data_IF_399486910493
#
_entry.id   IF_399486910493
#
_cell.length_a   1.000
_cell.length_b   1.000
_cell.length_c   1.000
_cell.angle_alpha   90.00
_cell.angle_beta   90.00
_cell.angle_gamma   90.00
#
_symmetry.space_group_name_H-M   'P 1'
#
loop_
_entity.id
_entity.type
_entity.pdbx_description
1 polymer ?
#
# COMPACT_ATOMS: atom_id res chain seq x y z
N UNK A 1 48.00 -45.60 5.13
CA UNK A 1 48.06 -43.82 4.02
C UNK A 1 47.12 -44.39 3.69
N UNK A 2 46.82 -45.12 2.85
CA UNK A 2 46.20 -44.95 1.65
C UNK A 2 44.55 -44.99 1.93
N UNK A 3 44.37 -45.62 3.04
CA UNK A 3 42.63 -45.76 3.75
C UNK A 3 42.45 -44.51 4.22
N UNK A 4 43.27 -43.41 5.04
CA UNK A 4 42.96 -42.27 5.79
C UNK A 4 42.96 -41.53 4.94
N UNK A 5 43.56 -41.47 3.25
CA UNK A 5 43.51 -40.67 1.87
C UNK A 5 42.34 -40.65 2.10
N UNK A 6 41.57 -41.95 1.83
CA UNK A 6 40.48 -41.78 0.91
C UNK A 6 38.97 -41.60 2.14
N UNK A 7 38.93 -41.67 3.23
CA UNK A 7 38.34 -41.49 4.29
C UNK A 7 38.46 -39.84 3.94
N UNK A 8 38.83 -38.71 4.17
CA UNK A 8 39.45 -37.63 4.03
C UNK A 8 38.24 -37.14 2.80
N UNK A 9 38.82 -37.76 1.18
CA UNK A 9 38.09 -37.27 0.05
C UNK A 9 36.15 -37.72 0.30
N UNK A 10 36.31 -38.71 1.26
CA UNK A 10 34.42 -39.06 1.14
C UNK A 10 33.99 -37.47 2.29
N UNK A 11 34.90 -37.29 3.27
CA UNK A 11 34.18 -36.20 4.10
C UNK A 11 34.57 -35.09 3.51
N UNK A 12 35.32 -34.61 2.88
CA UNK A 12 35.30 -33.39 1.85
C UNK A 12 34.30 -32.92 0.95
N UNK A 13 33.89 -34.20 0.36
CA UNK A 13 32.60 -34.55 -0.71
C UNK A 13 31.48 -34.19 -0.24
N UNK A 14 31.11 -34.79 1.36
CA UNK A 14 29.65 -34.88 2.00
C UNK A 14 29.51 -32.98 2.44
N UNK A 15 30.47 -32.79 2.65
CA UNK A 15 30.56 -30.94 3.19
C UNK A 15 30.33 -30.22 2.23
N UNK A 16 31.00 -30.34 1.00
CA UNK A 16 30.57 -29.99 -0.39
C UNK A 16 28.84 -30.10 -0.98
N UNK A 17 28.97 -31.18 -0.62
CA UNK A 17 27.74 -31.73 -1.18
C UNK A 17 26.12 -30.70 -0.13
N UNK A 18 26.22 -31.09 1.52
CA UNK A 18 25.85 -29.96 2.14
C UNK A 18 25.44 -28.90 2.10
N UNK A 19 26.97 -27.77 1.50
CA UNK A 19 26.74 -26.62 0.76
C UNK A 19 26.25 -26.26 -0.42
N UNK A 20 25.71 -26.98 -1.13
CA UNK A 20 24.80 -26.98 -2.74
C UNK A 20 23.51 -27.06 -2.71
N UNK A 21 22.93 -27.84 -1.14
CA UNK A 21 21.45 -28.21 -1.31
C UNK A 21 20.64 -27.05 -0.28
N UNK A 22 21.60 -25.10 -0.42
CA UNK A 22 20.81 -24.77 0.24
C UNK A 22 19.89 -23.83 -0.34
N UNK A 23 20.10 -23.83 -1.64
CA UNK A 23 18.94 -22.90 -2.30
C UNK A 23 17.76 -22.89 -1.92
N UNK A 24 17.38 -22.50 -0.88
CA UNK A 24 16.09 -21.72 -0.20
C UNK A 24 14.91 -21.05 -1.06
N UNK A 25 13.99 -21.73 -1.80
CA UNK A 25 13.19 -20.69 -3.10
C UNK A 25 12.15 -19.71 -1.64
N UNK A 26 12.50 -18.46 -1.86
CA UNK A 26 11.57 -17.57 -0.75
C UNK A 26 10.54 -17.52 -1.36
N UNK A 27 8.81 -17.08 -0.66
CA UNK A 27 7.90 -17.03 -1.21
C UNK A 27 7.53 -15.82 -2.03
N UNK A 28 7.13 -15.53 -2.99
CA UNK A 28 6.69 -14.88 -3.84
C UNK A 28 6.02 -13.44 -3.46
N UNK A 29 5.90 -12.30 -3.22
CA UNK A 29 5.82 -11.18 -2.93
C UNK A 29 4.05 -10.79 -3.51
N UNK A 30 3.24 -10.14 -3.33
CA UNK A 30 2.43 -9.90 -3.81
C UNK A 30 2.45 -8.29 -3.20
N UNK A 31 1.41 -7.42 -4.42
CA UNK A 31 1.71 -5.60 -4.60
C UNK A 31 0.19 -5.46 -5.05
N UNK A 32 -0.84 -4.30 -4.15
CA UNK A 32 -2.02 -3.90 -4.25
C UNK A 32 -1.76 -2.62 -4.46
N UNK A 33 -2.84 -2.00 -4.76
CA UNK A 33 -3.10 -0.59 -5.25
C UNK A 33 -4.41 -0.52 -5.09
N UNK A 34 -4.91 0.62 -4.02
CA UNK A 34 -6.45 0.78 -4.13
C UNK A 34 -6.62 1.47 -5.35
N UNK A 35 -7.87 1.04 -5.85
CA UNK A 35 -8.71 1.66 -7.15
C UNK A 35 -9.87 2.66 -6.48
N UNK A 36 -10.05 3.50 -7.18
CA UNK A 36 -11.25 4.48 -7.14
C UNK A 36 -12.34 3.80 -7.74
N UNK A 37 -13.63 4.13 -7.22
CA UNK A 37 -14.48 3.83 -7.91
C UNK A 37 -15.46 4.08 -9.33
N UNK A 38 -15.82 3.02 -9.89
CA UNK A 38 -15.69 3.14 -10.68
C UNK A 38 -17.03 3.93 -11.63
N UNK A 39 -17.04 4.78 -12.44
CA UNK A 39 -18.45 5.90 -12.65
C UNK A 39 -19.84 5.45 -12.48
N UNK A 40 -20.22 3.97 -12.61
CA UNK A 40 -21.32 3.31 -12.72
C UNK A 40 -21.50 3.25 -11.30
N UNK A 41 -20.92 2.74 -10.06
CA UNK A 41 -21.54 2.62 -9.19
C UNK A 41 -21.51 4.16 -8.05
N UNK A 42 -21.02 5.19 -8.39
CA UNK A 42 -21.53 6.81 -7.65
C UNK A 42 -22.86 7.00 -8.90
N UNK A 43 -23.47 6.42 -9.97
CA UNK A 43 -24.62 7.20 -10.48
C UNK A 43 -25.37 7.57 -9.52
N UNK A 44 -25.93 8.98 -9.82
CA UNK A 44 -26.85 9.85 -8.90
C UNK A 44 -26.48 10.59 -7.50
N UNK A 45 -25.04 10.45 -7.53
CA UNK A 45 -24.43 11.61 -6.22
C UNK A 45 -23.83 12.83 -6.94
N UNK A 46 -24.03 13.13 -8.58
CA UNK A 46 -23.47 14.17 -9.09
C UNK A 46 -24.47 15.32 -8.91
N UNK A 47 -23.54 16.12 -7.91
CA UNK A 47 -23.75 17.65 -7.96
C UNK A 47 -23.29 18.94 -9.32
N UNK A 48 -24.17 18.47 -10.22
CA UNK A 48 -24.03 19.90 -11.07
C UNK A 48 -23.66 21.34 -10.78
N UNK A 49 -24.05 21.63 -9.56
CA UNK A 49 -23.61 23.06 -9.15
C UNK A 49 -21.94 22.48 -8.28
N UNK A 50 -21.83 21.96 -8.05
CA UNK A 50 -20.41 21.67 -7.68
C UNK A 50 -19.34 21.52 -9.08
N UNK A 51 -19.59 21.54 -10.29
CA UNK A 51 -18.76 21.41 -11.65
C UNK A 51 -18.07 22.75 -11.54
N UNK A 52 -18.74 23.62 -11.09
CA UNK A 52 -17.85 25.17 -10.97
C UNK A 52 -16.72 25.55 -10.30
N UNK A 53 -16.91 24.86 -8.94
CA UNK A 53 -16.24 24.69 -7.95
C UNK A 53 -14.72 24.42 -7.84
N UNK A 54 -13.78 25.05 -7.60
CA UNK A 54 -12.51 24.15 -6.86
C UNK A 54 -12.20 23.16 -5.34
N UNK A 55 -11.67 22.83 -5.40
CA UNK A 55 -11.48 21.83 -4.35
C UNK A 55 -10.22 21.69 -3.71
N UNK A 56 -9.61 21.31 -3.29
CA UNK A 56 -8.21 21.10 -2.53
C UNK A 56 -8.56 19.71 -1.20
N UNK A 57 -7.76 19.03 -2.16
CA UNK A 57 -7.42 17.89 -0.94
C UNK A 57 -5.97 17.96 -0.57
N UNK A 58 -6.49 18.20 0.99
CA UNK A 58 -5.60 17.64 1.89
C UNK A 58 -5.30 18.59 2.94
N UNK A 59 -4.07 18.26 3.66
CA UNK A 59 -3.20 16.87 3.79
C UNK A 59 -4.24 15.90 4.13
N UNK A 60 -4.12 14.81 3.71
CA UNK A 60 -4.56 13.34 4.15
C UNK A 60 -3.87 12.34 5.22
N UNK A 61 -3.94 12.54 6.67
CA UNK A 61 -3.42 12.06 7.74
C UNK A 61 -3.43 10.27 7.57
N UNK A 62 -2.86 9.79 7.71
CA UNK A 62 -2.30 8.21 8.11
C UNK A 62 -2.13 8.31 9.81
N UNK A 63 -2.71 6.84 10.22
CA UNK A 63 -2.38 6.16 11.47
C UNK A 63 -0.40 5.77 11.21
N UNK A 64 0.75 6.35 12.17
CA UNK A 64 2.21 5.89 11.79
C UNK A 64 2.30 4.75 11.37
N UNK A 65 1.98 3.85 11.73
CA UNK A 65 1.56 2.43 12.16
C UNK A 65 1.59 1.42 10.53
N UNK A 66 0.98 2.65 10.02
CA UNK A 66 0.63 2.32 8.29
C UNK A 66 1.86 3.08 7.33
N UNK A 67 2.59 3.98 7.50
CA UNK A 67 3.66 4.30 7.09
C UNK A 67 5.06 2.90 6.67
N UNK A 68 4.23 2.20 6.14
CA UNK A 68 5.03 0.97 5.36
C UNK A 68 4.73 0.26 4.62
N UNK A 69 5.34 -0.65 3.64
CA UNK A 69 5.49 -1.32 2.16
C UNK A 69 4.25 -2.63 2.66
N UNK A 70 4.15 -2.88 4.27
CA UNK A 70 3.25 -4.46 4.19
C UNK A 70 2.12 -3.60 4.93
N UNK A 71 1.02 -4.74 4.32
CA UNK A 71 -0.59 -4.61 4.64
C UNK A 71 -0.43 -4.75 6.18
N UNK A 72 -1.29 -4.38 6.78
CA UNK A 72 -1.46 -4.26 8.33
C UNK A 72 -3.03 -4.98 8.63
N UNK A 73 -2.89 -6.07 9.73
CA UNK A 73 -3.75 -6.47 9.95
C UNK A 73 -4.33 -6.05 11.47
N UNK A 74 -5.33 -6.38 11.94
CA UNK A 74 -5.75 -6.07 13.55
C UNK A 74 -6.25 -7.79 14.44
N UNK A 75 -5.16 -8.11 14.63
CA UNK A 75 -5.55 -9.01 15.41
C UNK A 75 -6.07 -9.67 16.67
N UNK A 76 -6.63 -8.68 17.42
CA UNK A 76 -7.47 -8.63 18.25
C UNK A 76 -6.45 -7.79 19.65
N UNK A 77 -7.28 -7.79 20.94
CA UNK A 77 -6.05 -7.56 22.25
C UNK A 77 -4.73 -6.65 21.88
N UNK A 78 -5.06 -5.37 21.19
CA UNK A 78 -4.16 -4.52 20.51
C UNK A 78 -2.48 -4.82 19.86
N UNK A 79 -2.87 -6.15 19.39
CA UNK A 79 -1.61 -6.39 18.37
C UNK A 79 -1.87 -6.20 16.77
N UNK A 80 -0.95 -5.62 16.15
CA UNK A 80 -1.21 -5.88 14.80
C UNK A 80 -0.31 -6.72 14.18
N UNK A 81 -0.74 -7.36 12.63
CA UNK A 81 0.08 -8.37 12.20
C UNK A 81 0.57 -7.90 11.01
N UNK A 82 1.79 -8.30 10.35
CA UNK A 82 2.43 -7.61 9.01
C UNK A 82 1.58 -8.84 8.24
N UNK A 83 1.54 -8.35 6.97
CA UNK A 83 1.52 -9.67 5.79
C UNK A 83 2.79 -9.31 5.31
N UNK A 84 4.03 -10.37 5.17
CA UNK A 84 5.41 -10.33 4.77
C UNK A 84 5.43 -9.92 3.60
N UNK A 85 4.45 -10.76 2.88
CA UNK A 85 4.49 -11.36 1.20
C UNK A 85 3.20 -10.28 0.62
N UNK A 86 2.81 -9.74 1.29
CA UNK A 86 1.51 -9.11 0.82
C UNK A 86 1.66 -7.14 1.03
N UNK A 87 2.16 -6.80 0.46
CA UNK A 87 2.64 -5.40 0.27
C UNK A 87 1.82 -4.31 -0.94
N UNK A 88 1.60 -2.64 -0.41
CA UNK A 88 0.98 -1.93 -0.92
C UNK A 88 2.33 -1.72 -1.81
N UNK A 89 1.71 -1.62 -3.34
CA UNK A 89 2.80 -0.85 -4.40
C UNK A 89 3.24 0.30 -4.26
N UNK A 90 2.61 1.34 -3.57
CA UNK A 90 3.25 2.35 -3.40
C UNK A 90 3.13 2.70 -1.40
N UNK A 91 3.56 4.17 -0.95
CA UNK A 91 3.57 4.45 0.25
C UNK A 91 1.84 4.76 0.15
N UNK A 92 1.11 3.80 1.16
CA UNK A 92 -0.40 4.08 1.20
C UNK A 92 -1.23 5.44 1.39
N UNK A 93 -0.58 5.93 2.01
CA UNK A 93 -0.96 7.59 1.95
C UNK A 93 -1.10 8.60 0.64
N UNK A 94 0.19 7.81 -0.18
CA UNK A 94 -0.04 8.52 -1.57
C UNK A 94 -1.13 7.90 -2.65
N UNK A 95 -1.57 6.60 -2.40
CA UNK A 95 -2.51 6.07 -3.02
C UNK A 95 -3.64 6.32 -2.46
N UNK A 96 -3.89 6.64 -1.08
CA UNK A 96 -5.28 6.72 -0.85
C UNK A 96 -5.72 8.39 -1.00
N UNK A 97 -4.38 9.62 -1.35
CA UNK A 97 -5.03 10.96 -1.60
C UNK A 97 -5.34 10.97 -3.22
N UNK A 98 -4.60 9.98 -3.74
CA UNK A 98 -5.27 10.09 -5.13
C UNK A 98 -6.94 9.11 -5.50
N UNK A 99 -6.40 8.12 -4.87
CA UNK A 99 -8.08 7.78 -4.89
C UNK A 99 -9.10 8.01 -4.76
N UNK A 100 -8.49 8.93 -3.54
CA UNK A 100 -9.77 10.11 -2.61
C UNK A 100 -9.95 11.36 -3.82
N UNK A 101 -8.94 11.63 -4.47
CA UNK A 101 -8.85 12.96 -5.38
C UNK A 101 -9.94 12.19 -6.96
N UNK A 102 -9.48 10.93 -7.03
CA UNK A 102 -10.17 10.74 -8.54
C UNK A 102 -11.49 10.05 -7.89
N UNK A 103 -12.12 9.89 -6.55
CA UNK A 103 -13.63 9.88 -6.47
C UNK A 103 -14.11 11.05 -6.12
N UNK A 104 -13.78 11.84 -5.27
CA UNK A 104 -14.19 12.80 -5.48
C UNK A 104 -14.46 14.09 -6.88
N UNK A 105 -13.72 14.12 -7.97
CA UNK A 105 -13.85 14.56 -9.30
C UNK A 105 -14.64 13.83 -9.57
N UNK A 106 -15.16 12.46 -9.89
CA UNK A 106 -16.33 12.36 -10.31
C UNK A 106 -17.29 11.84 -9.42
N UNK A 107 -17.94 11.87 -8.13
CA UNK A 107 -19.16 12.06 -7.09
C UNK A 107 -19.66 13.33 -7.63
N UNK A 108 -18.49 14.90 -7.85
CA UNK A 108 -18.95 16.37 -7.55
C UNK A 108 -18.60 16.69 -9.22
N UNK A 109 -18.26 15.71 -10.26
CA UNK A 109 -18.55 15.69 -11.65
C UNK A 109 -17.77 17.48 -11.88
N UNK A 110 -16.36 17.47 -11.09
CA UNK A 110 -15.37 18.46 -11.57
C UNK A 110 -14.12 17.93 -11.47
N UNK A 111 -13.18 18.74 -12.48
CA UNK A 111 -12.33 18.28 -12.51
C UNK A 111 -10.78 19.18 -11.55
N UNK A 112 -11.41 20.02 -11.07
CA UNK A 112 -10.86 20.65 -10.19
C UNK A 112 -10.69 20.64 -9.46
N UNK A 113 -10.06 19.31 -8.66
CA UNK A 113 -9.44 18.68 -7.38
C UNK A 113 -7.91 18.85 -7.70
N UNK A 114 -7.48 19.78 -6.71
CA UNK A 114 -5.91 20.21 -6.02
C UNK A 114 -5.67 18.83 -5.21
N UNK A 115 -4.43 18.33 -5.32
CA UNK A 115 -4.12 17.36 -3.99
C UNK A 115 -2.86 18.32 -3.48
N UNK A 116 -2.69 18.49 -2.04
CA UNK A 116 -1.98 18.57 -1.02
C UNK A 116 -0.54 17.68 -1.34
N UNK A 117 0.45 18.66 -1.11
CA UNK A 117 0.35 20.36 -1.41
C UNK A 117 0.85 20.95 -2.93
N UNK A 118 -0.26 21.86 -3.00
CA UNK A 118 -0.64 22.57 -3.57
C UNK A 118 -0.04 24.34 -3.58
N UNK A 119 -0.09 24.56 -4.99
CA UNK A 119 0.88 25.99 -4.58
C UNK A 119 -0.06 27.08 -4.63
N UNK A 120 0.09 28.20 -3.42
CA UNK A 120 -0.43 28.86 -2.75
C UNK A 120 -1.46 29.92 -4.00
N UNK A 121 -0.58 29.86 -5.30
CA UNK A 121 -1.25 30.88 -6.33
C UNK A 121 -2.47 30.34 -6.94
N UNK A 122 -2.72 28.67 -7.04
CA UNK A 122 -3.73 28.19 -7.24
C UNK A 122 -4.85 28.55 -6.23
N UNK A 123 -5.99 28.99 -6.90
CA UNK A 123 -6.94 29.40 -6.40
C UNK A 123 -8.19 28.27 -5.98
N UNK A 124 -8.57 27.71 -4.69
CA UNK A 124 -9.30 26.99 -4.41
C UNK A 124 -10.49 27.38 -3.41
N UNK A 125 -11.26 27.39 -3.74
CA UNK A 125 -12.84 27.44 -3.28
C UNK A 125 -13.30 26.62 -1.97
N UNK A 126 -13.18 25.92 -1.83
CA UNK A 126 -12.80 24.97 -0.68
C UNK A 126 -11.85 24.27 -0.46
N UNK A 127 -11.21 24.01 0.93
CA UNK A 127 -10.25 22.71 1.15
C UNK A 127 -11.48 21.55 1.76
N UNK A 128 -10.78 20.30 1.63
CA UNK A 128 -10.94 19.14 2.65
C UNK A 128 -9.96 18.61 3.48
N UNK A 129 -10.19 18.49 4.59
CA UNK A 129 -8.79 18.12 4.84
C UNK A 129 -9.40 16.47 5.31
N UNK A 130 -8.09 15.38 5.29
CA UNK A 130 -8.53 14.44 6.11
C UNK A 130 -8.33 13.00 6.89
N UNK A 131 -8.44 12.88 7.83
CA UNK A 131 -7.52 12.23 9.19
C UNK A 131 -8.36 10.74 9.10
N UNK A 132 -7.71 9.95 8.65
CA UNK A 132 -8.37 8.07 9.09
C UNK A 132 -7.15 7.91 10.16
N UNK A 133 -8.26 7.53 11.07
CA UNK A 133 -7.91 7.16 12.05
C UNK A 133 -7.55 5.63 12.37
N UNK A 134 -7.79 4.74 11.14
CA UNK A 134 -7.81 3.35 11.30
C UNK A 134 -7.69 3.24 9.79
N UNK A 135 -7.06 1.95 9.10
CA UNK A 135 -7.11 1.69 8.05
C UNK A 135 -6.45 0.03 7.60
N UNK A 136 -7.17 -0.68 8.61
CA UNK A 136 -6.44 -1.99 8.59
C UNK A 136 -8.04 -2.81 8.55
N UNK A 137 -7.82 -4.35 8.46
CA UNK A 137 -8.73 -5.48 8.54
C UNK A 137 -8.66 -6.38 9.49
N UNK A 138 -10.10 -6.87 9.90
CA UNK A 138 -9.98 -8.07 10.84
C UNK A 138 -10.04 -9.55 9.92
N UNK A 139 -8.67 -10.46 10.41
CA UNK A 139 -8.83 -11.78 9.86
C UNK A 139 -10.42 -12.59 10.42
N UNK A 140 -11.03 -13.02 9.21
CA UNK A 140 -12.34 -13.73 9.28
C UNK A 140 -11.78 -15.33 9.52
#
# INVERSE_FOLDING_TARGET
>A
MKSIIHGFRIIAACVILLTVLGCGTSQPSHFYLLRALSPSSVSGLSDAKASSLSFGLGPVTLPKYLDRPQIVTQSGGHEVELAEFHKWAEPLSENVSHVLAENLSVMLSTDRIEQYPWRRTTPVDYQIVVDILQFDGTRG
#
